data_IF_577075350798
#
_entry.id   IF_577075350798
#
_cell.length_a   1.000
_cell.length_b   1.000
_cell.length_c   1.000
_cell.angle_alpha   90.00
_cell.angle_beta   90.00
_cell.angle_gamma   90.00
#
_symmetry.space_group_name_H-M   'P 1'
#
loop_
_entity.id
_entity.type
_entity.pdbx_description
1 polymer ?
#
# COMPACT_ATOMS: atom_id res chain seq x y z
N UNK A 1 -8.71 -11.70 11.30
CA UNK A 1 -8.20 -12.50 10.52
C UNK A 1 -7.28 -12.17 9.72
N UNK A 2 -6.12 -12.81 9.35
CA UNK A 2 -4.97 -12.38 8.50
C UNK A 2 -4.38 -12.77 6.98
N UNK A 3 -4.57 -11.79 6.49
CA UNK A 3 -4.88 -12.50 4.80
C UNK A 3 -3.36 -11.83 4.15
N UNK A 4 -2.99 -12.44 3.35
CA UNK A 4 -1.84 -12.65 2.31
C UNK A 4 -1.95 -12.09 1.18
N UNK A 5 -2.11 -10.98 0.39
CA UNK A 5 -2.42 -10.31 -1.24
C UNK A 5 -1.29 -10.14 -1.80
N UNK A 6 -1.21 -10.04 -2.98
CA UNK A 6 -0.78 -8.98 -4.04
C UNK A 6 -1.55 -7.67 -4.72
N UNK A 7 -1.22 -6.57 -4.52
CA UNK A 7 -1.96 -5.50 -5.12
C UNK A 7 -0.57 -4.77 -6.11
N UNK A 8 -1.14 -4.82 -7.31
CA UNK A 8 -0.91 -4.30 -8.66
C UNK A 8 -1.74 -3.14 -8.98
N UNK A 9 -0.92 -2.39 -10.12
CA UNK A 9 -1.25 -1.21 -10.31
C UNK A 9 -0.87 -0.07 -10.17
N UNK A 10 -1.20 1.55 -10.09
CA UNK A 10 -0.15 2.73 -10.44
C UNK A 10 -0.90 3.38 -9.06
N UNK A 11 0.99 4.12 -8.50
CA UNK A 11 0.99 4.67 -7.40
C UNK A 11 0.41 6.27 -7.68
N UNK A 12 -1.19 6.59 -7.44
CA UNK A 12 -1.21 8.05 -7.83
C UNK A 12 -1.16 9.31 -6.61
N UNK A 13 -0.58 9.08 -5.60
CA UNK A 13 -0.53 9.42 -4.69
C UNK A 13 0.24 9.14 -3.25
N UNK A 14 1.10 9.86 -2.51
CA UNK A 14 1.74 9.26 -1.21
C UNK A 14 1.28 10.37 -0.31
N UNK A 15 1.22 9.77 1.05
CA UNK A 15 1.19 10.61 2.16
C UNK A 15 1.48 9.79 2.83
N UNK A 16 1.87 10.78 4.38
CA UNK A 16 2.43 10.05 5.65
C UNK A 16 1.13 10.93 6.47
N UNK A 17 0.93 9.66 7.52
CA UNK A 17 -0.39 9.14 8.45
C UNK A 17 0.15 10.28 9.96
N UNK A 18 -1.41 10.75 10.18
CA UNK A 18 -0.82 11.69 11.66
C UNK A 18 0.42 10.82 12.60
N UNK A 19 0.72 9.61 12.26
CA UNK A 19 1.67 8.77 13.43
C UNK A 19 3.02 8.89 12.35
N UNK A 20 3.40 9.61 11.59
CA UNK A 20 4.04 9.37 10.72
C UNK A 20 4.50 8.61 10.31
N UNK A 21 3.74 7.54 9.82
CA UNK A 21 3.66 6.16 8.82
C UNK A 21 3.53 6.49 7.39
N UNK A 22 4.29 6.33 6.69
CA UNK A 22 4.17 6.55 5.06
C UNK A 22 3.02 5.30 4.37
N UNK A 23 2.57 6.06 3.58
CA UNK A 23 1.53 4.98 2.55
C UNK A 23 1.33 5.93 1.28
N UNK A 24 1.30 5.02 0.93
CA UNK A 24 0.75 5.08 -1.27
C UNK A 24 -0.95 4.79 -1.58
N UNK A 25 -1.16 5.94 -2.30
CA UNK A 25 -2.51 5.41 -2.70
C UNK A 25 -2.00 4.94 -4.17
N UNK A 26 -3.00 3.32 -4.18
CA UNK A 26 -3.00 2.46 -5.22
C UNK A 26 -3.90 2.95 -6.36
N UNK A 27 -3.57 2.64 -7.59
CA UNK A 27 -5.41 2.46 -8.17
C UNK A 27 -5.05 0.82 -9.20
N UNK A 28 -5.63 0.19 -8.34
CA UNK A 28 -5.80 -1.40 -9.21
C UNK A 28 -6.50 -1.85 -10.65
N UNK A 29 -6.87 -0.42 -10.83
CA UNK A 29 -7.56 -0.95 -12.54
C UNK A 29 -9.24 -0.60 -11.70
N UNK A 30 -9.51 -1.13 -10.66
CA UNK A 30 -11.16 -0.97 -9.94
C UNK A 30 -11.30 -0.15 -8.99
N UNK A 31 -10.64 -0.24 -7.98
CA UNK A 31 -10.13 0.27 -6.90
C UNK A 31 -8.98 1.62 -6.23
N UNK A 32 -9.36 2.46 -5.66
CA UNK A 32 -8.28 3.11 -4.62
C UNK A 32 -8.26 2.69 -3.45
N UNK A 33 -6.66 1.55 -3.28
CA UNK A 33 -6.13 1.63 -2.42
C UNK A 33 -4.78 1.94 -1.45
N UNK A 34 -4.78 2.20 -0.17
CA UNK A 34 -4.33 2.72 0.53
C UNK A 34 -3.41 1.85 0.93
N UNK A 35 -1.47 1.42 0.75
CA UNK A 35 -0.73 0.99 1.12
C UNK A 35 0.20 1.62 2.23
N UNK A 36 0.11 1.18 3.55
CA UNK A 36 1.40 1.82 4.26
C UNK A 36 2.65 0.84 4.22
N UNK A 37 4.08 1.37 3.59
CA UNK A 37 5.47 0.71 2.71
C UNK A 37 6.25 1.37 4.33
N UNK A 38 7.05 0.77 3.88
CA UNK A 38 8.65 1.09 4.59
C UNK A 38 9.33 2.50 4.80
N UNK A 39 9.39 3.22 5.33
CA UNK A 39 10.10 4.75 5.10
C UNK A 39 11.13 4.61 3.96
N UNK A 40 11.78 3.27 4.00
CA UNK A 40 13.09 3.29 2.94
C UNK A 40 12.44 2.51 1.21
N UNK A 41 10.95 2.28 1.56
CA UNK A 41 10.16 1.78 0.30
C UNK A 41 10.92 3.14 -1.07
N UNK A 42 11.22 2.24 -2.13
CA UNK A 42 11.69 2.93 -3.67
C UNK A 42 10.41 3.49 -4.64
N UNK A 43 8.86 3.33 -3.70
CA UNK A 43 8.07 3.17 -5.04
C UNK A 43 7.61 4.52 -4.65
N UNK A 44 7.35 5.23 -5.87
CA UNK A 44 7.16 7.33 -6.41
C UNK A 44 5.91 6.99 -6.32
N UNK A 45 5.23 8.74 -6.49
CA UNK A 45 3.74 8.60 -7.40
C UNK A 45 4.19 8.31 -8.79
N UNK A 46 3.27 8.10 -9.72
CA UNK A 46 3.51 7.89 -11.18
C UNK A 46 4.03 6.10 -11.57
N UNK A 47 4.54 5.14 -10.27
CA UNK A 47 5.13 3.87 -10.40
C UNK A 47 4.74 3.41 -10.64
N UNK A 48 4.17 1.98 -11.48
CA UNK A 48 3.43 0.92 -11.51
C UNK A 48 4.21 -0.33 -10.87
N UNK A 49 3.47 -0.93 -9.72
CA UNK A 49 3.69 -1.45 -8.47
C UNK A 49 2.98 -2.66 -8.39
N UNK A 50 3.70 -3.52 -8.06
CA UNK A 50 3.54 -5.14 -7.62
C UNK A 50 4.00 -5.14 -6.02
N UNK A 51 3.05 -5.06 -5.20
CA UNK A 51 3.47 -4.92 -3.88
C UNK A 51 2.80 -6.29 -2.87
N UNK A 52 3.37 -7.24 -2.44
CA UNK A 52 3.46 -7.98 -1.72
C UNK A 52 2.51 -7.49 -0.38
N UNK A 53 1.32 -7.78 -0.06
CA UNK A 53 0.55 -6.93 0.95
C UNK A 53 -0.23 -8.24 2.40
N UNK A 54 -0.28 -7.58 3.62
CA UNK A 54 -0.94 -8.25 4.47
C UNK A 54 -2.49 -7.13 4.66
N UNK A 55 -3.61 -7.67 4.82
CA UNK A 55 -4.41 -7.21 5.26
C UNK A 55 -5.01 -8.19 6.65
N UNK A 56 -5.40 -6.80 7.77
CA UNK A 56 -6.12 -7.22 9.13
C UNK A 56 -7.56 -6.49 8.63
N UNK A 57 -8.68 -7.90 8.43
CA UNK A 57 -9.97 -8.10 8.51
C UNK A 57 -10.43 -6.62 9.61
N UNK A 58 -9.90 -5.85 10.56
CA UNK A 58 -10.32 -4.78 10.86
C UNK A 58 -10.00 -3.27 10.78
N UNK A 59 -9.12 -3.52 9.96
CA UNK A 59 -8.69 -1.46 9.34
C UNK A 59 -8.86 -1.77 7.87
N UNK A 60 -8.94 -0.10 7.65
CA UNK A 60 -9.27 0.33 6.53
C UNK A 60 -7.90 0.51 5.72
N UNK A 61 -6.52 0.06 6.48
CA UNK A 61 -5.44 -0.13 5.67
C UNK A 61 -4.72 -1.27 5.32
N UNK A 62 -4.01 -1.81 4.48
CA UNK A 62 -3.28 -2.41 3.95
C UNK A 62 -1.86 -2.22 4.21
N UNK A 63 -0.80 -3.36 4.55
CA UNK A 63 0.59 -3.07 5.24
C UNK A 63 1.41 -4.17 3.93
N UNK A 64 2.23 -2.86 3.12
CA UNK A 64 3.51 -4.22 2.81
C UNK A 64 4.17 -4.95 3.71
N UNK A 65 4.64 -6.43 2.66
CA UNK A 65 5.04 -7.50 3.64
C UNK A 65 6.09 -7.51 2.77
N UNK A 66 7.11 -7.86 3.22
CA UNK A 66 8.17 -8.22 2.24
C UNK A 66 8.49 -9.89 2.76
N UNK A 67 8.02 -10.79 1.71
CA UNK A 67 8.08 -11.82 2.27
C UNK A 67 9.49 -12.74 1.40
#
# INVERSE_FOLDING_TARGET
MVFYTRIKGKVIDEKVSKKGRRYLKVYDGNNLVNVFVEKDSLYSVGDEVDINCVLYTNDVYITEFKG
#
